data_IF_561357590531
#
_entry.id   IF_561357590531
#
_cell.length_a   1.000
_cell.length_b   1.000
_cell.length_c   1.000
_cell.angle_alpha   90.00
_cell.angle_beta   90.00
_cell.angle_gamma   90.00
#
_symmetry.space_group_name_H-M   'P 1'
#
loop_
_entity.id
_entity.type
_entity.pdbx_description
1 polymer ?
#
# COMPACT_ATOMS: atom_id res chain seq x y z
N UNK A 1 -43.01 2.69 -11.46
CA UNK A 1 -42.08 3.04 -11.78
C UNK A 1 -40.80 2.66 -12.69
N UNK A 2 -40.68 2.98 -13.33
CA UNK A 2 -38.96 2.69 -14.06
C UNK A 2 -37.66 2.52 -13.19
N UNK A 3 -37.20 1.42 -12.52
CA UNK A 3 -36.20 1.65 -11.90
C UNK A 3 -34.94 2.28 -13.08
N UNK A 4 -34.32 3.40 -13.06
CA UNK A 4 -33.49 3.56 -13.66
C UNK A 4 -32.31 3.06 -12.59
N UNK A 5 -31.15 2.37 -13.32
CA UNK A 5 -30.27 2.36 -12.72
C UNK A 5 -29.31 3.19 -11.84
N UNK A 6 -28.45 2.20 -11.30
CA UNK A 6 -28.18 3.43 -9.88
C UNK A 6 -26.68 4.00 -10.31
N UNK A 7 -26.45 5.35 -10.27
CA UNK A 7 -25.04 5.90 -10.62
C UNK A 7 -23.88 5.05 -10.09
N UNK A 8 -23.16 4.43 -11.16
CA UNK A 8 -22.12 3.95 -10.25
C UNK A 8 -20.93 4.76 -10.24
N UNK A 9 -20.29 4.59 -8.94
CA UNK A 9 -18.70 5.66 -8.60
C UNK A 9 -18.01 4.22 -7.92
N UNK A 10 -17.01 4.49 -8.32
CA UNK A 10 -15.62 3.56 -7.64
C UNK A 10 -14.55 4.66 -7.05
N UNK A 11 -14.03 4.47 -5.99
CA UNK A 11 -13.45 5.28 -5.34
C UNK A 11 -12.09 4.58 -4.80
N UNK A 12 -10.87 4.94 -5.59
CA UNK A 12 -9.81 4.02 -5.58
C UNK A 12 -8.49 4.88 -4.61
N UNK A 13 -8.21 4.46 -3.26
CA UNK A 13 -7.10 4.77 -2.52
C UNK A 13 -6.53 3.24 -2.50
N UNK A 14 -5.10 3.61 -2.08
CA UNK A 14 -3.86 3.15 -1.66
C UNK A 14 -2.82 3.66 -0.77
N UNK A 15 -1.89 2.89 -0.02
CA UNK A 15 -0.69 2.40 0.24
C UNK A 15 -0.89 3.49 1.44
N UNK A 16 -1.89 2.94 2.11
CA UNK A 16 -1.85 3.49 3.97
C UNK A 16 -0.84 3.08 4.74
N UNK A 17 -0.53 1.85 4.41
CA UNK A 17 0.36 0.91 5.53
C UNK A 17 0.37 1.41 7.04
N UNK A 18 -1.12 1.07 7.43
CA UNK A 18 -1.56 1.11 8.59
C UNK A 18 -1.22 0.19 9.52
N UNK A 19 -0.08 0.94 11.03
CA UNK A 19 0.59 0.29 11.39
C UNK A 19 -0.60 -0.71 12.76
N UNK A 20 0.35 -0.53 14.14
CA UNK A 20 -0.68 -0.58 15.29
C UNK A 20 -1.10 0.34 15.98
N UNK A 21 -1.39 1.66 15.03
CA UNK A 21 -1.54 2.96 15.52
C UNK A 21 -1.04 3.32 16.38
N UNK A 22 -0.90 4.82 16.51
CA UNK A 22 -0.38 6.15 16.44
C UNK A 22 0.68 5.74 18.00
N UNK A 23 -0.14 4.87 19.06
CA UNK A 23 0.43 4.93 20.44
C UNK A 23 0.25 3.68 20.75
N UNK A 24 1.56 3.24 21.44
CA UNK A 24 1.63 1.97 22.11
C UNK A 24 0.67 2.06 22.89
N UNK A 25 0.88 0.35 23.64
CA UNK A 25 -0.48 0.26 24.77
C UNK A 25 0.11 0.90 26.31
N UNK A 26 1.56 1.31 26.56
CA UNK A 26 1.90 1.99 27.24
C UNK A 26 1.20 3.90 27.42
N UNK A 27 0.85 4.17 26.54
CA UNK A 27 0.18 5.78 25.56
C UNK A 27 2.31 6.55 25.40
N UNK A 28 2.68 5.69 24.98
CA UNK A 28 4.02 6.62 24.35
C UNK A 28 3.89 6.18 22.59
N UNK A 29 4.56 7.68 22.07
CA UNK A 29 4.33 7.24 20.34
C UNK A 29 4.80 6.08 19.94
N UNK A 30 4.20 5.48 18.77
CA UNK A 30 4.91 4.24 18.27
C UNK A 30 5.58 5.27 16.91
N UNK A 31 6.78 5.07 16.90
CA UNK A 31 7.84 5.41 16.14
C UNK A 31 7.99 4.56 14.41
N UNK A 32 7.06 3.85 14.48
CA UNK A 32 6.94 2.78 13.25
C UNK A 32 5.34 2.63 13.03
N UNK A 33 4.25 3.77 13.59
CA UNK A 33 3.07 4.18 12.48
C UNK A 33 3.45 4.86 11.64
N UNK A 34 3.09 4.76 10.24
CA UNK A 34 3.37 5.49 9.06
C UNK A 34 2.11 6.04 9.12
N UNK A 35 1.05 5.91 9.38
CA UNK A 35 -0.35 6.56 9.26
C UNK A 35 -0.78 7.47 9.84
N UNK A 36 -0.97 8.56 9.82
CA UNK A 36 -1.76 9.05 10.95
C UNK A 36 -2.51 10.44 10.34
N UNK A 37 -3.02 9.82 9.21
CA UNK A 37 -4.52 10.33 8.66
C UNK A 37 -5.91 9.85 8.73
N UNK A 38 -5.47 9.02 10.18
CA UNK A 38 -7.44 8.36 10.50
C UNK A 38 -8.43 8.88 10.35
N UNK A 39 -8.50 10.74 11.12
CA UNK A 39 -9.44 11.67 10.76
C UNK A 39 -10.02 11.90 9.49
N UNK A 40 -8.81 12.05 8.79
CA UNK A 40 -9.13 12.63 7.58
C UNK A 40 -9.95 11.47 6.53
N UNK A 41 -9.59 10.23 6.51
CA UNK A 41 -10.09 8.99 5.96
C UNK A 41 -11.67 8.26 6.60
N UNK A 42 -11.93 8.93 8.13
CA UNK A 42 -12.87 8.36 8.43
C UNK A 42 -13.78 9.72 7.86
N UNK A 43 -13.58 11.22 7.94
CA UNK A 43 -14.57 11.80 7.06
C UNK A 43 -14.29 11.64 5.76
N UNK A 44 -13.43 11.17 5.32
CA UNK A 44 -13.76 10.28 3.60
C UNK A 44 -14.87 9.95 3.68
N UNK A 45 -14.98 8.44 4.03
CA UNK A 45 -15.82 7.74 4.16
C UNK A 45 -17.26 7.90 4.51
N UNK A 46 -17.52 8.85 5.78
CA UNK A 46 -18.56 9.62 5.99
C UNK A 46 -19.51 10.58 4.80
N UNK A 47 -18.35 11.41 4.49
CA UNK A 47 -18.89 12.09 3.17
C UNK A 47 -19.43 11.17 2.03
N UNK A 48 -19.08 10.64 1.38
CA UNK A 48 -19.09 9.03 0.37
C UNK A 48 -20.54 8.61 0.75
N UNK A 49 -20.89 8.14 2.16
CA UNK A 49 -22.10 7.79 2.22
C UNK A 49 -23.20 8.63 2.35
N UNK A 50 -23.34 10.18 1.76
CA UNK A 50 -24.16 10.90 1.94
C UNK A 50 -24.23 11.61 0.64
N UNK A 51 -25.82 12.47 0.66
CA UNK A 51 -26.21 13.32 -0.55
C UNK A 51 -26.30 12.53 -1.66
N UNK A 52 -25.21 12.44 -2.91
CA UNK A 52 -25.47 11.46 -4.46
C UNK A 52 -24.75 10.46 -3.91
N UNK A 53 -23.93 10.27 -3.05
CA UNK A 53 -23.55 9.29 -2.85
C UNK A 53 -24.50 7.92 -2.51
N UNK A 54 -25.13 8.22 -0.96
CA UNK A 54 -25.95 7.46 -0.92
C UNK A 54 -27.05 6.91 -2.37
N UNK A 55 -27.41 7.43 -2.99
CA UNK A 55 -28.38 7.07 -4.14
C UNK A 55 -27.21 6.90 -5.17
N UNK A 56 -26.05 5.95 -4.77
CA UNK A 56 -25.64 5.43 -5.99
C UNK A 56 -25.13 4.17 -5.68
N UNK A 57 -24.36 3.12 -6.56
CA UNK A 57 -23.36 2.32 -6.00
C UNK A 57 -22.33 2.71 -5.98
N UNK A 58 -21.24 2.31 -4.77
CA UNK A 58 -20.44 3.35 -4.40
C UNK A 58 -19.80 1.62 -4.00
N UNK A 59 -18.41 1.70 -4.96
CA UNK A 59 -17.25 0.74 -4.21
C UNK A 59 -16.33 1.77 -4.33
N UNK A 60 -15.66 1.56 -2.83
CA UNK A 60 -14.32 1.51 -1.77
C UNK A 60 -13.45 0.46 -2.62
N UNK A 61 -12.29 1.01 -3.55
CA UNK A 61 -11.15 0.16 -3.95
C UNK A 61 -10.13 0.43 -2.71
N UNK A 62 -9.45 -0.45 -2.54
CA UNK A 62 -7.89 -0.35 -1.91
C UNK A 62 -7.02 -0.89 -2.41
N UNK A 63 -5.96 -0.29 -3.12
CA UNK A 63 -5.47 -1.08 -4.18
C UNK A 63 -3.96 -1.08 -3.95
N UNK A 64 -4.48 -1.98 -2.55
CA UNK A 64 -2.73 -2.93 -1.65
C UNK A 64 -2.25 -1.25 -1.30
N UNK A 65 -1.06 -1.79 -0.20
CA UNK A 65 -0.78 -1.36 0.92
C UNK A 65 -1.45 -0.61 1.76
N UNK A 66 -2.45 -1.51 2.00
CA UNK A 66 -3.69 -0.66 3.50
C UNK A 66 -2.92 -1.04 4.45
N UNK A 67 -2.35 -2.07 4.78
CA UNK A 67 -2.05 -2.86 6.44
C UNK A 67 -0.51 -2.49 5.59
N UNK A 68 0.21 -2.47 7.06
CA UNK A 68 2.13 -2.56 7.14
C UNK A 68 1.90 -3.97 7.65
N UNK A 69 1.88 -4.89 7.45
CA UNK A 69 2.28 -6.46 7.70
C UNK A 69 3.57 -6.52 8.45
N UNK A 70 4.33 -6.07 7.10
CA UNK A 70 5.70 -6.51 7.21
C UNK A 70 6.85 -5.44 8.44
N UNK A 71 5.77 -4.41 8.80
CA UNK A 71 6.19 -3.23 9.90
C UNK A 71 5.59 -3.61 11.18
N UNK A 72 4.80 -4.72 11.61
CA UNK A 72 4.00 -5.44 12.65
C UNK A 72 4.70 -6.12 13.13
N UNK A 73 4.94 -6.05 14.36
CA UNK A 73 6.28 -7.11 14.84
C UNK A 73 4.87 -8.39 15.52
N UNK A 74 5.67 -9.48 15.97
CA UNK A 74 5.06 -10.82 16.25
C UNK A 74 5.25 -10.86 17.77
N UNK A 75 4.88 -10.74 18.67
CA UNK A 75 5.71 -10.95 20.54
C UNK A 75 6.65 -10.42 20.45
N UNK A 76 7.27 -9.27 20.18
CA UNK A 76 8.45 -8.09 20.37
C UNK A 76 9.08 -8.58 19.16
N UNK A 77 9.03 -9.18 17.89
CA UNK A 77 10.12 -9.50 17.19
C UNK A 77 9.50 -9.19 15.76
N UNK A 78 10.03 -8.59 14.72
CA UNK A 78 9.86 -9.00 13.29
C UNK A 78 10.11 -10.37 12.97
N UNK A 79 9.56 -10.78 12.07
CA UNK A 79 9.64 -12.24 11.39
C UNK A 79 9.39 -12.34 10.52
N UNK A 80 10.15 -12.84 9.09
CA UNK A 80 9.84 -13.09 7.79
C UNK A 80 9.70 -14.68 7.70
N UNK A 81 8.75 -14.92 8.67
CA UNK A 81 8.26 -16.55 8.25
C UNK A 81 7.23 -15.99 9.07
N UNK A 82 5.80 -15.80 8.05
CA UNK A 82 4.83 -15.25 8.09
C UNK A 82 4.16 -16.82 7.87
N UNK A 83 3.38 -16.96 9.06
CA UNK A 83 2.17 -18.28 9.10
C UNK A 83 0.89 -17.43 9.02
N UNK A 84 -0.55 -18.35 8.93
CA UNK A 84 -1.35 -17.74 9.37
C UNK A 84 -1.81 -17.07 10.73
N UNK A 85 -1.03 -17.68 11.60
CA UNK A 85 -1.49 -17.37 12.86
C UNK A 85 -0.46 -15.99 12.90
N UNK A 86 1.23 -15.90 12.36
CA UNK A 86 1.69 -14.57 12.41
C UNK A 86 0.48 -13.54 12.25
N UNK A 87 -0.10 -13.79 10.62
CA UNK A 87 -0.21 -12.80 9.97
C UNK A 87 -1.79 -12.03 11.21
N UNK A 88 -2.65 -13.33 11.53
CA UNK A 88 -3.71 -12.86 12.32
C UNK A 88 -3.66 -12.25 13.15
N UNK A 89 -2.66 -12.10 13.98
CA UNK A 89 -1.56 -11.68 15.02
C UNK A 89 -1.83 -10.24 14.75
N UNK A 90 -1.24 -10.02 13.89
CA UNK A 90 -0.96 -8.62 13.24
C UNK A 90 -1.84 -7.79 12.63
N UNK A 91 -2.51 -8.50 11.78
CA UNK A 91 -3.89 -8.00 11.50
C UNK A 91 -4.84 -7.50 12.81
N UNK A 92 -4.91 -8.25 13.74
CA UNK A 92 -6.00 -7.87 14.60
C UNK A 92 -4.83 -7.21 15.37
N UNK A 93 -3.60 -6.95 15.60
CA UNK A 93 -2.93 -5.40 16.18
C UNK A 93 -3.38 -4.08 15.57
N UNK A 94 -3.69 -4.46 14.01
CA UNK A 94 -3.58 -3.24 13.61
C UNK A 94 -5.36 -2.83 13.18
N UNK A 95 -6.18 -3.05 13.35
CA UNK A 95 -7.52 -3.40 13.74
C UNK A 95 -7.91 -2.68 15.21
N UNK A 96 -6.95 -3.13 15.91
CA UNK A 96 -6.72 -2.60 17.23
C UNK A 96 -6.37 -1.17 17.49
N UNK A 97 -5.74 -1.24 16.86
CA UNK A 97 -4.58 0.30 16.63
C UNK A 97 -5.46 1.40 15.79
N UNK A 98 -6.47 0.98 15.30
CA UNK A 98 -7.47 2.03 14.34
C UNK A 98 -8.48 1.62 14.51
N UNK A 99 -9.33 1.52 15.73
CA UNK A 99 -10.65 0.67 16.02
C UNK A 99 -11.88 2.01 15.50
N UNK A 100 -11.87 3.04 15.76
CA UNK A 100 -12.84 4.33 14.84
C UNK A 100 -12.79 3.83 13.76
N UNK A 101 -11.54 4.14 12.45
CA UNK A 101 -11.15 4.15 11.30
C UNK A 101 -11.80 2.56 11.29
N UNK A 102 -11.69 1.85 11.53
CA UNK A 102 -12.54 0.01 10.92
C UNK A 102 -14.02 0.78 11.47
N UNK A 103 -14.60 1.37 12.41
CA UNK A 103 -15.82 1.26 12.50
C UNK A 103 -16.51 2.00 11.08
N UNK A 104 -15.67 2.71 11.10
CA UNK A 104 -16.46 4.07 9.70
C UNK A 104 -16.12 3.27 8.63
N UNK A 105 -14.92 2.51 8.01
CA UNK A 105 -15.38 1.44 7.61
C UNK A 105 -16.32 0.26 7.37
N UNK A 106 -17.00 -0.21 8.20
CA UNK A 106 -17.75 -1.28 8.53
C UNK A 106 -19.12 -0.43 8.37
N UNK A 107 -19.28 0.76 8.97
CA UNK A 107 -20.36 1.66 8.50
C UNK A 107 -20.38 1.49 7.33
N UNK A 108 -19.12 2.41 6.09
CA UNK A 108 -19.75 2.14 4.77
C UNK A 108 -19.93 1.01 4.15
N UNK A 109 -19.33 -0.28 4.59
CA UNK A 109 -20.00 -1.39 3.75
C UNK A 109 -21.06 -1.72 3.70
N UNK A 110 -21.54 -1.51 4.96
CA UNK A 110 -22.83 -1.69 5.35
C UNK A 110 -23.90 -0.92 4.73
N UNK A 111 -23.42 0.01 4.21
CA UNK A 111 -24.65 0.80 3.42
C UNK A 111 -25.04 0.15 2.14
N UNK A 112 -26.52 0.83 1.87
CA UNK A 112 -27.14 -0.22 0.95
C UNK A 112 -26.27 -0.01 -0.46
N UNK A 113 -25.96 -0.82 -0.82
CA UNK A 113 -25.17 -0.16 -2.80
C UNK A 113 -23.97 -0.05 -2.32
N UNK A 114 -23.41 -0.09 -1.26
CA UNK A 114 -21.74 0.06 -0.91
C UNK A 114 -21.05 -1.19 -0.87
N UNK A 115 -19.84 -0.96 -1.58
CA UNK A 115 -18.92 -2.56 -1.61
C UNK A 115 -17.43 -1.98 -0.88
N UNK A 116 -16.92 -2.67 -0.31
CA UNK A 116 -15.24 -2.36 -0.02
C UNK A 116 -14.25 -3.49 -0.64
N UNK A 117 -13.58 -3.54 -1.67
CA UNK A 117 -12.68 -4.08 -2.31
C UNK A 117 -11.02 -3.88 -1.96
N UNK A 118 -10.48 -4.89 -1.54
CA UNK A 118 -8.62 -5.25 -0.66
C UNK A 118 -8.40 -5.55 -2.31
N UNK A 119 -7.10 -4.63 -2.89
CA UNK A 119 -6.47 -5.52 -3.70
C UNK A 119 -4.92 -5.69 -2.62
N UNK A 120 -4.17 -6.93 -3.15
CA UNK A 120 -3.11 -7.32 -2.56
C UNK A 120 -2.09 -6.34 -2.81
N UNK A 121 -1.47 -5.71 -2.11
CA UNK A 121 -0.22 -5.15 -2.19
C UNK A 121 1.19 -5.35 -1.91
N UNK A 122 2.31 -5.49 -1.31
CA UNK A 122 3.74 -6.23 -1.02
C UNK A 122 3.44 -5.92 0.13
N UNK A 123 3.22 -5.10 1.23
CA UNK A 123 2.54 -4.77 2.63
C UNK A 123 1.98 -5.75 2.89
N UNK A 124 1.10 -6.11 2.63
CA UNK A 124 -0.41 -6.85 2.79
C UNK A 124 0.03 -8.68 2.55
N UNK A 125 0.60 -9.15 3.25
CA UNK A 125 1.00 -10.52 2.74
C UNK A 125 0.09 -11.41 3.09
N UNK A 126 -0.30 -11.12 4.50
CA UNK A 126 -1.61 -11.76 5.69
C UNK A 126 -2.76 -11.59 4.41
N UNK A 127 -3.15 -11.05 3.51
CA UNK A 127 -4.55 -10.98 2.67
C UNK A 127 -4.27 -12.41 2.12
N UNK A 128 -3.23 -13.39 1.65
CA UNK A 128 -3.22 -14.47 0.96
C UNK A 128 -3.87 -15.20 1.99
N UNK A 129 -3.60 -14.97 3.34
CA UNK A 129 -4.43 -16.30 4.36
C UNK A 129 -6.18 -16.04 4.46
N UNK A 130 -6.84 -16.97 3.86
CA UNK A 130 -8.22 -17.13 3.91
C UNK A 130 -8.90 -16.56 5.68
N UNK A 131 -8.32 -17.19 7.07
CA UNK A 131 -8.47 -16.50 8.23
C UNK A 131 -8.45 -15.25 8.33
N UNK A 132 -7.15 -14.45 7.40
CA UNK A 132 -7.13 -13.09 7.60
C UNK A 132 -8.39 -12.35 6.91
N UNK A 133 -8.93 -12.98 5.37
CA UNK A 133 -9.91 -12.23 4.85
C UNK A 133 -11.53 -12.72 5.94
N UNK A 134 -11.48 -13.59 6.71
CA UNK A 134 -12.40 -13.69 6.96
C UNK A 134 -12.87 -12.88 8.26
N UNK A 135 -11.22 -12.29 8.88
CA UNK A 135 -11.15 -12.21 10.25
C UNK A 135 -11.45 -10.53 9.77
N UNK A 136 -11.12 -9.83 8.40
CA UNK A 136 -11.20 -8.39 8.01
C UNK A 136 -13.23 -8.41 7.80
N UNK A 137 -13.64 -9.52 7.05
CA UNK A 137 -15.10 -9.49 6.78
C UNK A 137 -15.81 -9.57 7.46
N UNK A 138 -15.72 -10.17 8.50
CA UNK A 138 -16.43 -10.21 10.12
C UNK A 138 -16.21 -8.99 10.89
N UNK A 139 -15.43 -8.51 11.11
CA UNK A 139 -14.69 -6.62 11.33
C UNK A 139 -15.66 -5.68 10.76
N UNK A 140 -15.90 -5.82 9.69
CA UNK A 140 -16.67 -4.80 8.63
C UNK A 140 -17.94 -5.28 8.30
N UNK A 141 -18.43 -6.86 8.49
CA UNK A 141 -19.95 -7.11 8.51
C UNK A 141 -20.67 -6.47 7.33
N UNK A 142 -19.96 -6.07 6.31
CA UNK A 142 -20.75 -5.73 4.83
C UNK A 142 -20.28 -6.38 3.44
N UNK A 143 -20.50 -5.86 2.62
CA UNK A 143 -19.95 -6.35 1.39
C UNK A 143 -18.18 -6.28 1.28
N UNK A 144 -17.43 -7.30 1.52
CA UNK A 144 -16.20 -7.23 1.25
C UNK A 144 -16.08 -8.22 0.29
N UNK A 145 -14.55 -7.64 -0.77
CA UNK A 145 -14.33 -7.99 -1.83
C UNK A 145 -12.34 -8.40 -1.19
N UNK A 146 -11.97 -9.62 -2.12
CA UNK A 146 -10.42 -9.25 -2.23
C UNK A 146 -9.77 -10.01 -3.40
N UNK A 147 -8.82 -9.23 -4.08
CA UNK A 147 -8.39 -9.29 -5.48
C UNK A 147 -7.18 -9.98 -5.01
N UNK A 148 -6.58 -10.54 -5.56
CA UNK A 148 -4.91 -10.95 -5.21
C UNK A 148 -4.10 -10.38 -6.16
N UNK A 149 -4.24 -10.31 -7.47
CA UNK A 149 -3.98 -9.80 -8.87
C UNK A 149 -4.47 -7.98 -9.09
N UNK A 150 -4.80 -7.86 -10.42
CA UNK A 150 -5.53 -7.04 -11.30
C UNK A 150 -6.60 -7.57 -11.09
N UNK A 151 -7.54 -6.28 -10.61
CA UNK A 151 -9.24 -6.16 -10.62
C UNK A 151 -9.83 -5.30 -12.37
N UNK A 152 -10.28 -6.44 -12.82
CA UNK A 152 -10.97 -5.65 -14.30
C UNK A 152 -12.13 -5.91 -14.20
N UNK A 153 -12.88 -4.49 -14.81
CA UNK A 153 -13.82 -4.35 -14.82
C UNK A 153 -14.04 -3.47 -16.05
N UNK A 154 -15.32 -3.73 -16.95
CA UNK A 154 -15.99 -2.18 -17.57
C UNK A 154 -14.45 -0.73 -18.41
N UNK A 155 -13.75 -1.91 -18.90
CA UNK A 155 -12.39 -1.14 -19.66
C UNK A 155 -11.40 -0.58 -18.06
N UNK A 156 -11.16 -1.15 -16.93
CA UNK A 156 -10.78 -0.34 -15.77
C UNK A 156 -9.79 -1.58 -15.42
N UNK A 157 -8.60 -1.46 -15.60
CA UNK A 157 -7.49 -2.23 -14.46
C UNK A 157 -6.88 -1.77 -13.33
N UNK A 158 -7.25 -2.17 -12.56
CA UNK A 158 -6.65 -1.34 -11.15
C UNK A 158 -5.71 -2.40 -10.56
N UNK A 159 -4.66 -2.83 -10.33
CA UNK A 159 -3.59 -3.29 -9.52
C UNK A 159 -2.63 -2.56 -8.50
N UNK A 160 -2.13 -3.19 -7.69
CA UNK A 160 -0.97 -2.55 -6.60
C UNK A 160 0.18 -1.83 -7.51
N UNK A 161 0.98 -2.98 -8.29
CA UNK A 161 1.95 -2.44 -9.10
C UNK A 161 3.49 -3.22 -8.70
N UNK A 162 3.41 -3.23 -7.69
CA UNK A 162 4.83 -4.16 -6.97
C UNK A 162 5.13 -5.10 -8.13
N UNK A 163 4.32 -5.52 -8.72
CA UNK A 163 4.56 -6.94 -9.59
C UNK A 163 5.32 -6.66 -10.57
N UNK A 164 5.87 -5.25 -10.81
CA UNK A 164 6.69 -4.51 -11.72
C UNK A 164 8.08 -4.16 -11.67
N UNK A 165 8.35 -4.72 -9.89
CA UNK A 165 9.43 -4.16 -9.35
C UNK A 165 10.39 -5.57 -8.63
N UNK A 166 11.49 -5.90 -9.54
CA UNK A 166 11.92 -7.40 -8.82
C UNK A 166 12.36 -7.55 -7.64
N UNK A 167 12.25 -6.47 -6.65
CA UNK A 167 12.36 -6.89 -5.51
C UNK A 167 11.40 -6.88 -4.85
N UNK A 168 9.76 -6.44 -5.24
CA UNK A 168 8.64 -6.57 -4.51
C UNK A 168 7.77 -7.22 -5.29
N UNK A 169 8.24 -8.23 -6.56
CA UNK A 169 7.35 -9.10 -7.17
C UNK A 169 7.43 -10.48 -6.53
N UNK A 170 5.94 -10.82 -6.21
CA UNK A 170 5.50 -12.08 -5.83
C UNK A 170 5.72 -13.38 -6.77
N UNK A 171 6.06 -14.20 -6.40
CA UNK A 171 6.28 -15.88 -7.30
C UNK A 171 4.25 -16.26 -7.46
N UNK A 172 3.74 -15.68 -8.20
CA UNK A 172 1.92 -15.93 -8.28
C UNK A 172 2.06 -16.92 -8.35
N UNK A 173 2.36 -18.24 -8.82
CA UNK A 173 2.53 -19.56 -8.58
C UNK A 173 2.46 -20.32 -7.31
N UNK A 174 3.56 -19.09 -6.50
CA UNK A 174 3.39 -20.20 -5.42
C UNK A 174 3.88 -18.82 -4.29
N UNK A 175 2.76 -18.47 -3.80
CA UNK A 175 2.96 -17.73 -3.02
C UNK A 175 2.96 -18.49 -1.48
N UNK A 176 2.90 -19.52 -1.00
CA UNK A 176 3.40 -20.02 0.14
C UNK A 176 4.65 -21.19 0.04
N UNK A 177 5.00 -21.41 0.21
CA UNK A 177 6.27 -22.28 0.82
C UNK A 177 5.55 -23.27 2.38
N UNK A 178 5.44 -24.30 1.98
CA UNK A 178 4.88 -25.54 3.08
C UNK A 178 5.91 -26.80 2.57
N UNK A 179 6.87 -27.34 1.55
CA UNK A 179 7.86 -27.98 1.85
C UNK A 179 8.95 -27.79 3.16
N UNK A 180 8.98 -29.26 3.66
CA UNK A 180 9.81 -29.09 4.60
C UNK A 180 9.47 -28.24 5.85
N UNK A 181 8.21 -27.75 6.24
CA UNK A 181 8.08 -27.19 7.37
C UNK A 181 6.92 -27.55 7.91
N UNK A 182 7.06 -26.98 9.57
CA UNK A 182 5.83 -27.89 10.12
C UNK A 182 4.45 -27.17 9.80
N UNK A 183 4.38 -26.24 9.34
CA UNK A 183 3.01 -25.41 8.88
C UNK A 183 3.44 -24.32 7.32
N UNK A 184 2.42 -24.12 6.46
CA UNK A 184 2.85 -23.26 5.13
C UNK A 184 3.38 -21.75 5.99
N UNK A 185 4.18 -21.36 4.95
CA UNK A 185 4.75 -20.12 4.87
C UNK A 185 4.82 -19.05 4.15
N UNK A 186 4.30 -17.62 3.77
CA UNK A 186 4.59 -16.69 2.40
C UNK A 186 5.78 -16.96 2.26
N UNK A 187 5.56 -17.20 0.65
CA UNK A 187 6.82 -16.58 0.07
C UNK A 187 7.02 -15.25 -0.38
N UNK A 188 7.88 -14.92 0.59
CA UNK A 188 7.98 -13.48 0.42
C UNK A 188 8.98 -12.58 -0.31
N UNK A 189 9.00 -11.80 -1.43
CA UNK A 189 9.84 -11.32 -2.24
C UNK A 189 11.13 -10.49 -1.50
N UNK A 190 11.99 -10.23 -1.87
CA UNK A 190 13.37 -9.94 -1.51
C UNK A 190 13.28 -8.49 -0.89
N UNK A 191 12.69 -7.54 -0.90
CA UNK A 191 11.97 -6.36 -0.57
C UNK A 191 11.93 -6.36 0.77
N UNK A 192 10.98 -7.33 1.06
CA UNK A 192 10.62 -7.93 2.51
C UNK A 192 11.44 -7.79 3.44
N UNK A 193 12.22 -8.82 2.94
CA UNK A 193 13.70 -9.78 4.11
C UNK A 193 14.09 -8.29 4.23
N UNK A 194 14.55 -7.06 3.11
CA UNK A 194 15.21 -6.28 3.10
C UNK A 194 14.52 -5.09 4.22
N UNK A 195 13.17 -5.04 4.02
CA UNK A 195 12.11 -4.08 5.10
C UNK A 195 12.38 -4.58 6.73
N UNK A 196 12.34 -6.01 7.06
CA UNK A 196 12.05 -6.70 8.07
C UNK A 196 13.33 -6.50 8.72
N UNK A 197 14.53 -6.59 8.24
CA UNK A 197 15.75 -7.30 9.48
C UNK A 197 16.30 -6.15 8.85
N UNK A 198 16.39 -4.71 7.96
CA UNK A 198 17.00 -3.55 7.97
C UNK A 198 15.84 -2.60 8.29
N UNK A 199 15.36 -2.31 7.63
CA UNK A 199 15.01 -0.97 7.62
C UNK A 199 14.12 -0.54 8.66
N UNK A 200 13.40 -1.22 9.58
CA UNK A 200 12.63 -1.39 11.01
C UNK A 200 13.31 -1.10 11.86
N UNK A 201 15.08 -1.43 11.75
CA UNK A 201 15.74 -1.21 12.46
C UNK A 201 16.29 0.46 12.30
N UNK A 202 16.31 0.46 11.27
CA UNK A 202 17.15 2.04 11.39
C UNK A 202 15.63 3.05 11.40
N UNK A 203 14.62 3.06 11.11
CA UNK A 203 13.38 3.50 11.48
C UNK A 203 13.28 3.76 12.62
N UNK A 204 13.49 3.03 13.53
CA UNK A 204 13.61 3.06 15.08
C UNK A 204 14.94 4.39 15.68
N UNK A 205 15.51 4.80 14.45
CA UNK A 205 16.60 5.31 14.89
C UNK A 205 15.83 6.63 14.11
N UNK A 206 15.90 6.86 12.66
CA UNK A 206 15.29 7.85 11.76
C UNK A 206 14.00 7.24 11.76
N UNK A 207 12.43 7.38 11.71
CA UNK A 207 10.91 7.28 11.36
C UNK A 207 11.30 7.43 9.96
N UNK A 208 11.63 8.90 9.84
CA UNK A 208 11.34 9.31 8.30
C UNK A 208 12.40 8.99 6.99
N UNK A 209 12.96 8.10 7.14
CA UNK A 209 14.08 7.11 6.46
C UNK A 209 13.38 7.01 4.70
N UNK A 210 12.76 6.31 5.34
CA UNK A 210 12.03 5.25 3.52
C UNK A 210 10.99 6.50 2.96
N UNK A 211 10.66 8.20 3.99
CA UNK A 211 9.63 9.01 3.50
C UNK A 211 9.93 9.88 2.37
N UNK A 212 11.97 10.01 2.36
CA UNK A 212 12.59 11.12 1.18
C UNK A 212 12.78 10.41 0.06
N UNK A 213 12.02 11.34 -0.42
CA UNK A 213 12.06 11.27 -2.28
C UNK A 213 12.86 12.58 -2.82
N UNK A 214 13.62 12.70 -3.22
CA UNK A 214 14.10 11.07 -4.23
C UNK A 214 15.44 10.99 -3.35
N UNK A 215 15.30 9.38 -3.17
CA UNK A 215 16.73 8.97 -1.98
C UNK A 215 17.41 9.28 -2.34
N UNK A 216 18.24 9.22 -3.77
CA UNK A 216 19.73 9.57 -3.65
C UNK A 216 20.11 10.86 -3.46
N UNK A 217 19.39 12.09 -3.15
CA UNK A 217 19.48 13.03 -2.58
C UNK A 217 19.93 12.65 -1.29
N UNK A 218 19.06 12.05 -0.72
CA UNK A 218 19.28 12.53 1.16
C UNK A 218 20.39 11.19 1.42
N UNK A 219 21.02 10.66 0.43
CA UNK A 219 22.10 9.70 0.40
C UNK A 219 23.23 10.69 0.60
N UNK A 220 23.19 11.42 -0.28
CA UNK A 220 24.27 12.90 -0.63
C UNK A 220 24.65 13.11 0.73
N UNK A 221 23.20 13.71 0.81
CA UNK A 221 23.04 14.62 2.20
C UNK A 221 23.56 14.18 3.26
N UNK A 222 23.25 12.69 3.37
CA UNK A 222 23.74 12.00 4.32
C UNK A 222 25.20 11.57 4.78
N UNK A 223 25.72 11.35 3.37
CA UNK A 223 26.88 11.71 3.31
C UNK A 223 28.11 12.68 3.46
N UNK A 224 27.52 13.73 3.81
CA UNK A 224 28.17 14.81 3.83
C UNK A 224 27.97 15.79 5.30
N UNK A 225 26.69 15.59 5.70
CA UNK A 225 26.43 15.89 6.98
C UNK A 225 25.65 15.18 8.13
N UNK A 226 25.48 14.07 7.42
CA UNK A 226 25.09 12.94 9.01
C UNK A 226 26.05 11.65 8.18
N UNK A 227 27.34 11.99 8.11
CA UNK A 227 28.32 11.09 7.41
C UNK A 227 28.48 9.52 8.69
N UNK A 228 28.16 9.64 9.76
CA UNK A 228 28.95 8.86 10.77
C UNK A 228 27.68 7.51 10.37
N UNK A 229 26.09 8.37 10.44
CA UNK A 229 25.32 7.27 10.33
C UNK A 229 24.87 6.85 9.51
N UNK A 230 25.37 7.43 7.92
CA UNK A 230 25.28 6.87 6.94
C UNK A 230 27.11 5.90 6.13
N UNK A 231 27.63 6.20 7.02
CA UNK A 231 29.21 4.89 6.90
C UNK A 231 28.42 3.61 7.20
N UNK A 232 27.66 3.94 9.04
CA UNK A 232 27.54 2.96 9.81
C UNK A 232 25.76 1.94 8.96
N UNK A 233 25.37 3.13 8.40
CA UNK A 233 24.33 2.38 7.59
C UNK A 233 24.98 1.29 6.30
N UNK A 234 25.15 1.93 5.94
CA UNK A 234 26.18 1.46 4.55
C UNK A 234 26.89 -0.01 5.01
N UNK A 235 27.48 0.15 6.16
CA UNK A 235 28.26 -1.14 6.47
C UNK A 235 27.42 -2.08 6.69
N UNK A 236 26.22 -1.58 7.89
CA UNK A 236 25.00 -2.21 8.43
C UNK A 236 23.99 -3.10 7.42
N UNK A 237 24.12 -2.34 6.38
CA UNK A 237 23.04 -3.08 4.77
C UNK A 237 24.39 -4.21 4.27
N UNK A 238 25.48 -3.93 3.95
CA UNK A 238 26.65 -4.38 3.38
C UNK A 238 26.75 -6.26 4.55
N UNK A 239 26.90 -5.93 5.56
CA UNK A 239 27.09 -7.26 6.08
C UNK A 239 25.25 -8.14 6.09
N UNK A 240 24.03 -7.15 6.59
CA UNK A 240 23.29 -8.08 6.49
C UNK A 240 22.98 -8.74 5.01
N UNK A 241 23.33 -8.16 3.68
CA UNK A 241 23.05 -8.48 2.53
C UNK A 241 24.31 -9.55 2.30
N UNK A 242 25.31 -9.64 2.86
CA UNK A 242 26.88 -10.92 2.70
C UNK A 242 25.98 -11.32 3.73
N UNK A 243 25.60 -11.47 4.74
CA UNK A 243 24.45 -12.62 5.34
C UNK A 243 23.58 -13.70 4.60
N UNK A 244 22.91 -12.40 4.19
CA UNK A 244 21.47 -12.85 3.41
C UNK A 244 22.17 -13.65 2.11
N UNK A 245 23.32 -13.64 1.64
CA UNK A 245 23.58 -14.82 0.43
C UNK A 245 24.06 -15.46 0.70
N UNK A 246 25.02 -15.71 1.72
CA UNK A 246 25.94 -16.81 2.62
C UNK A 246 25.16 -17.54 2.83
N UNK A 247 23.73 -17.47 3.94
CA UNK A 247 22.83 -18.23 5.02
C UNK A 247 21.64 -18.90 3.86
N UNK A 248 22.40 -19.99 3.93
CA UNK A 248 21.11 -20.98 3.28
C UNK A 248 20.12 -20.50 4.30
N UNK A 249 18.23 -20.60 3.56
CA UNK A 249 17.29 -20.60 4.21
C UNK A 249 16.80 -21.45 3.17
N UNK A 250 15.19 -22.52 3.60
CA UNK A 250 14.77 -22.85 2.79
C UNK A 250 13.54 -22.16 2.30
N UNK A 251 13.22 -20.98 3.22
CA UNK A 251 12.34 -20.12 3.09
C UNK A 251 12.75 -18.99 1.95
N UNK A 252 14.00 -19.08 0.96
CA UNK A 252 14.79 -17.97 0.47
C UNK A 252 15.22 -18.75 -0.60
N UNK A 253 14.33 -18.53 -1.84
CA UNK A 253 14.90 -19.04 -3.43
C UNK A 253 14.75 -17.58 -4.05
N UNK A 254 16.23 -16.99 -3.72
CA UNK A 254 16.84 -16.07 -4.76
C UNK A 254 17.96 -16.52 -5.33
N UNK A 255 17.70 -16.50 -6.99
CA UNK A 255 18.63 -16.94 -7.94
C UNK A 255 19.50 -15.55 -7.82
N UNK A 256 20.85 -16.61 -8.24
CA UNK A 256 21.80 -15.03 -8.61
C UNK A 256 21.35 -13.84 -9.37
N UNK A 257 20.59 -14.53 -10.80
CA UNK A 257 20.07 -13.45 -12.06
C UNK A 257 19.04 -12.49 -11.36
N UNK A 258 18.53 -12.73 -10.06
CA UNK A 258 17.57 -12.40 -9.28
C UNK A 258 17.70 -11.53 -8.40
N UNK A 259 18.85 -11.42 -7.75
CA UNK A 259 20.03 -10.41 -7.02
C UNK A 259 20.94 -9.41 -7.89
N UNK A 260 21.18 -9.69 -9.10
CA UNK A 260 21.87 -9.05 -9.86
C UNK A 260 20.92 -7.97 -10.47
N UNK A 261 19.17 -8.63 -10.78
CA UNK A 261 18.43 -7.65 -11.26
C UNK A 261 17.75 -6.94 -10.33
N UNK A 262 17.72 -7.41 -9.01
CA UNK A 262 17.54 -6.13 -7.60
C UNK A 262 18.62 -5.35 -8.30
N UNK A 263 19.71 -5.61 -7.69
CA UNK A 263 21.06 -4.56 -7.63
C UNK A 263 20.98 -3.57 -8.83
N UNK A 264 20.60 -4.18 -10.12
CA UNK A 264 20.48 -3.18 -11.17
C UNK A 264 19.09 -2.29 -11.11
N UNK A 265 17.82 -2.96 -10.44
CA UNK A 265 16.96 -1.91 -10.42
C UNK A 265 16.28 -0.74 -9.15
N UNK A 266 17.17 -1.24 -7.85
CA UNK A 266 17.61 -0.10 -6.88
C UNK A 266 17.91 0.62 -7.31
N UNK A 267 18.73 1.45 -8.48
CA UNK A 267 19.55 2.24 -8.97
C UNK A 267 18.30 3.49 -9.79
N UNK A 268 17.12 2.59 -10.44
CA UNK A 268 16.19 3.47 -10.80
C UNK A 268 14.68 3.56 -10.54
N UNK A 269 14.71 4.87 -10.35
CA UNK A 269 13.14 5.26 -9.81
C UNK A 269 12.08 4.56 -10.88
N UNK A 270 10.98 3.75 -10.19
CA UNK A 270 10.50 2.44 -11.11
C UNK A 270 9.49 3.41 -11.76
N UNK A 271 9.56 3.30 -12.89
CA UNK A 271 8.71 3.73 -14.09
C UNK A 271 7.49 2.67 -14.66
N UNK A 272 6.69 2.61 -13.34
CA UNK A 272 5.55 2.12 -14.03
C UNK A 272 4.53 2.46 -15.17
N UNK A 273 4.75 3.53 -14.84
CA UNK A 273 4.05 4.68 -16.04
C UNK A 273 4.47 3.82 -17.95
N UNK A 274 5.17 3.12 -18.03
CA UNK A 274 5.97 2.53 -19.17
C UNK A 274 4.73 0.87 -19.71
N UNK A 275 4.44 0.74 -18.00
CA UNK A 275 3.65 -0.94 -17.91
C UNK A 275 2.14 -0.85 -17.95
N UNK A 276 1.98 0.30 -17.34
CA UNK A 276 0.35 1.23 -17.55
C UNK A 276 0.31 1.27 -18.81
N UNK A 277 1.23 1.83 -20.19
CA UNK A 277 1.09 2.12 -21.37
C UNK A 277 1.04 0.83 -21.97
N UNK A 278 2.33 -0.19 -21.54
CA UNK A 278 1.64 -2.08 -22.22
C UNK A 278 0.67 -2.25 -21.67
N UNK A 279 -0.38 -1.90 -20.45
CA UNK A 279 -1.08 -2.87 -20.48
C UNK A 279 -2.41 -2.34 -21.44
N UNK A 280 -2.79 -0.65 -21.52
CA UNK A 280 -3.55 0.18 -22.47
C UNK A 280 -3.44 -0.17 -23.66
N UNK A 281 -2.04 -0.65 -24.16
CA UNK A 281 -2.30 -0.71 -26.01
C UNK A 281 -2.29 -2.48 -26.18
N UNK A 282 -1.62 -3.20 -25.11
CA UNK A 282 -2.10 -4.70 -25.46
C UNK A 282 -3.82 -4.76 -25.14
N UNK A 283 -4.26 -4.56 -23.80
CA UNK A 283 -6.22 -4.99 -23.89
C UNK A 283 -6.63 -3.18 -24.86
N UNK A 284 -7.19 -4.11 -25.77
CA UNK A 284 -7.69 -2.98 -26.61
C UNK A 284 -8.99 -2.66 -25.92
N UNK A 285 -10.05 -3.18 -25.27
CA UNK A 285 -11.08 -2.89 -24.69
C UNK A 285 -10.43 -1.62 -22.63
N UNK A 286 -9.03 -2.04 -22.78
CA UNK A 286 -8.82 -1.46 -21.03
C UNK A 286 -9.04 0.40 -22.05
N UNK A 287 -9.30 1.31 -21.38
CA UNK A 287 -9.48 2.52 -20.78
C UNK A 287 -8.79 3.19 -19.88
N UNK A 288 -8.31 2.75 -18.20
CA UNK A 288 -7.86 3.45 -17.60
C UNK A 288 -7.14 2.13 -16.79
N UNK A 289 -6.03 2.64 -16.41
CA UNK A 289 -5.16 1.93 -15.78
C UNK A 289 -4.68 2.53 -14.40
N UNK A 290 -4.70 1.75 -13.31
CA UNK A 290 -4.71 2.37 -11.82
C UNK A 290 -3.88 1.74 -11.04
N UNK A 291 -2.73 2.08 -10.84
CA UNK A 291 -1.46 2.11 -10.09
C UNK A 291 -1.69 2.47 -8.68
N UNK A 292 -0.74 1.71 -7.20
CA UNK A 292 -0.06 2.60 -6.51
C UNK A 292 1.16 2.57 -6.20
N UNK A 293 1.80 1.85 -4.90
CA UNK A 293 3.22 1.40 -5.01
C UNK A 293 4.68 2.15 -4.83
N UNK A 294 4.13 3.22 -5.40
CA UNK A 294 5.49 4.58 -5.58
C UNK A 294 5.46 5.92 -4.67
N UNK A 295 4.21 5.50 -4.02
CA UNK A 295 3.44 6.52 -3.19
C UNK A 295 3.72 7.93 -3.63
N UNK A 296 3.74 8.05 -5.07
CA UNK A 296 3.19 9.64 -5.92
C UNK A 296 2.35 9.38 -6.68
N UNK A 297 1.24 9.95 -6.71
CA UNK A 297 0.34 10.53 -7.44
C UNK A 297 0.73 10.88 -8.63
N UNK A 298 0.27 10.43 -10.19
CA UNK A 298 0.42 10.62 -11.62
C UNK A 298 -0.84 10.46 -12.40
N UNK A 299 -0.83 11.86 -13.11
CA UNK A 299 -2.04 11.24 -13.91
C UNK A 299 -1.56 11.61 -15.77
N UNK A 300 -1.67 10.39 -16.28
CA UNK A 300 -0.95 11.11 -17.82
C UNK A 300 -2.00 10.13 -18.63
N UNK A 301 -2.28 10.96 -19.91
CA UNK A 301 -3.04 10.32 -21.06
C UNK A 301 -2.20 10.06 -22.11
N UNK A 302 -2.38 8.64 -22.64
CA UNK A 302 -1.38 8.18 -23.98
C UNK A 302 -2.04 8.32 -24.80
N UNK A 303 -3.21 8.32 -25.78
CA UNK A 303 -4.04 8.44 -26.41
C UNK A 303 -5.77 8.99 -25.76
N UNK A 304 -6.53 9.07 -26.69
CA UNK A 304 -7.87 9.23 -26.58
C UNK A 304 -8.67 8.17 -25.65
N UNK A 305 -8.96 8.30 -24.84
CA UNK A 305 -9.57 7.22 -23.61
C UNK A 305 -8.55 5.62 -23.62
N UNK A 306 -7.41 6.54 -23.29
CA UNK A 306 -6.15 5.71 -22.86
C UNK A 306 -5.51 6.58 -21.49
N UNK A 307 -5.97 6.36 -20.51
CA UNK A 307 -5.18 6.99 -19.50
C UNK A 307 -4.44 6.15 -18.07
N UNK A 308 -3.64 7.03 -17.48
CA UNK A 308 -3.44 5.79 -16.48
C UNK A 308 -3.52 7.11 -15.27
N UNK A 309 -3.36 6.14 -13.96
CA UNK A 309 -3.72 7.35 -12.86
C UNK A 309 -2.62 6.22 -11.88
N UNK A 310 -1.70 7.02 -10.90
CA UNK A 310 -1.24 6.45 -9.77
C UNK A 310 -2.07 7.31 -8.64
N UNK A 311 -2.25 6.81 -7.99
CA UNK A 311 -3.36 6.91 -6.48
C UNK A 311 -2.12 7.98 -5.91
N UNK A 312 -1.54 7.66 -5.08
CA UNK A 312 0.26 8.19 -4.57
C UNK A 312 -0.30 7.73 -3.41
N UNK A 313 0.00 8.39 -2.30
CA UNK A 313 -0.24 7.65 -0.58
C UNK A 313 -0.45 8.68 0.29
N UNK A 314 -1.34 8.25 1.48
CA UNK A 314 -2.09 8.79 2.41
C UNK A 314 -1.16 9.24 3.55
N UNK A 315 0.35 9.09 3.19
CA UNK A 315 1.69 9.13 4.33
C UNK A 315 2.36 10.60 4.02
N UNK A 316 2.65 10.66 4.76
CA UNK A 316 3.29 11.87 4.55
C UNK A 316 4.67 11.95 3.70
N UNK A 317 5.42 12.59 2.94
CA UNK A 317 6.61 12.93 2.28
C UNK A 317 7.02 13.75 2.21
N UNK A 318 8.73 13.35 2.46
CA UNK A 318 9.90 14.55 2.77
C UNK A 318 10.38 14.18 1.42
N UNK A 319 10.30 15.71 0.74
CA UNK A 319 10.36 15.92 -0.87
C UNK A 319 11.94 16.86 -1.04
N UNK A 320 12.86 16.34 -1.43
CA UNK A 320 14.17 17.35 -1.44
C UNK A 320 14.05 17.83 -3.00
N UNK A 321 13.11 17.37 -3.52
CA UNK A 321 13.50 18.55 -4.82
C UNK A 321 12.97 20.18 -4.82
N UNK A 322 13.66 20.79 -5.20
CA UNK A 322 13.48 22.55 -5.38
C UNK A 322 12.06 22.79 -5.49
N UNK A 323 10.69 22.42 -6.38
CA UNK A 323 9.57 22.88 -6.28
C UNK A 323 8.62 22.60 -5.44
N UNK A 324 9.45 21.36 -4.57
CA UNK A 324 8.47 20.91 -3.44
C UNK A 324 9.49 20.25 -2.05
N UNK A 325 10.35 21.12 -2.27
CA UNK A 325 11.24 20.81 -0.78
C UNK A 325 10.12 20.85 0.16
N UNK A 326 10.17 20.18 1.51
CA UNK A 326 9.24 19.62 2.36
C UNK A 326 8.99 18.19 2.81
N UNK A 327 8.08 18.56 3.90
CA UNK A 327 7.07 17.59 4.63
C UNK A 327 5.67 17.93 3.42
N UNK A 328 5.35 16.69 2.82
CA UNK A 328 3.96 17.11 1.88
C UNK A 328 3.16 15.56 2.45
N UNK A 329 1.79 16.34 2.58
CA UNK A 329 0.86 15.05 3.11
C UNK A 329 -0.10 15.52 1.85
N UNK A 330 -0.57 14.87 0.68
CA UNK A 330 -1.51 15.07 -0.22
C UNK A 330 -2.75 13.13 -0.23
N UNK A 331 -3.76 13.81 0.39
CA UNK A 331 -4.85 12.66 0.44
C UNK A 331 -5.59 12.16 -0.65
N UNK A 332 -5.00 11.89 -1.47
CA UNK A 332 -4.93 11.42 -3.02
C UNK A 332 -5.78 10.13 -3.16
N UNK A 333 -7.13 10.04 -4.45
CA UNK A 333 -7.72 9.52 -4.50
C UNK A 333 -8.22 9.02 -5.90
N UNK A 334 -8.32 8.01 -6.90
CA UNK A 334 -9.07 8.30 -8.02
C UNK A 334 -10.60 8.19 -7.77
N UNK A 335 -11.20 8.92 -8.93
CA UNK A 335 -12.81 8.76 -8.76
C UNK A 335 -12.83 8.19 -10.13
N UNK A 336 -13.68 7.11 -10.47
CA UNK A 336 -14.57 7.07 -11.68
C UNK A 336 -15.53 6.60 -11.29
N UNK A 337 -16.35 7.93 -12.53
CA UNK A 337 -17.70 7.60 -12.78
C UNK A 337 -17.92 6.99 -14.07
N UNK A 338 -19.32 6.60 -14.03
CA UNK A 338 -19.54 5.66 -15.13
C UNK A 338 -20.83 6.50 -16.19
N UNK A 339 -20.63 6.82 -17.60
CA UNK A 339 -21.36 7.72 -18.06
C UNK A 339 -23.00 6.17 -18.59
N UNK A 340 -23.71 6.87 -19.39
CA UNK A 340 -25.01 6.01 -19.73
C UNK A 340 -24.81 5.32 -20.39
N UNK A 341 -23.48 4.91 -21.41
CA UNK A 341 -22.80 3.80 -22.27
C UNK A 341 -21.93 2.81 -21.35
N UNK A 342 -22.09 2.85 -20.49
CA UNK A 342 -20.94 2.15 -19.00
C UNK A 342 -19.48 2.54 -19.14
N UNK A 343 -19.05 4.13 -20.08
CA UNK A 343 -17.54 3.83 -20.42
C UNK A 343 -17.55 4.52 -19.06
N UNK A 344 -15.69 4.33 -18.54
CA UNK A 344 -15.47 5.08 -17.40
C UNK A 344 -14.86 5.85 -17.48
N UNK A 345 -14.72 6.81 -16.60
CA UNK A 345 -14.06 8.68 -16.76
C UNK A 345 -13.47 8.63 -15.27
N UNK A 346 -11.98 8.82 -15.32
CA UNK A 346 -11.19 8.95 -14.08
C UNK A 346 -10.86 10.00 -13.77
N UNK A 347 -11.05 10.29 -12.54
CA UNK A 347 -10.39 11.86 -11.72
C UNK A 347 -9.45 11.80 -10.50
N UNK A 348 -7.98 12.13 -10.99
CA UNK A 348 -7.44 12.03 -9.18
C UNK A 348 -7.80 13.15 -8.77
N UNK A 349 -8.09 13.09 -7.75
CA UNK A 349 -8.71 14.24 -7.03
C UNK A 349 -7.64 13.85 -5.31
N UNK A 350 -8.01 15.06 -4.92
CA UNK A 350 -7.09 15.23 -3.85
C UNK A 350 -8.31 15.53 -2.25
N UNK A 351 -8.58 14.89 -1.26
CA UNK A 351 -9.11 14.78 -0.20
C UNK A 351 -8.99 15.98 0.57
N UNK A 352 -9.63 17.29 0.73
CA UNK A 352 -9.32 18.52 1.40
C UNK A 352 -9.30 18.42 3.05
N UNK A 353 -10.46 17.64 2.79
CA UNK A 353 -11.49 16.86 3.91
C UNK A 353 -12.29 18.52 5.02
N UNK A 354 -13.01 18.62 5.88
CA UNK A 354 -13.34 19.74 6.69
C UNK A 354 -12.44 20.14 7.01
N UNK A 355 -13.06 21.72 7.48
CA UNK A 355 -12.14 22.62 7.95
C UNK A 355 -12.04 22.66 9.58
N UNK A 356 -10.10 21.88 9.74
CA UNK A 356 -10.26 22.14 11.34
C UNK A 356 -9.35 23.14 11.32
N UNK A 357 -9.48 23.53 13.16
CA UNK A 357 -9.02 24.47 13.60
C UNK A 357 -7.79 23.86 14.66
N UNK A 358 -8.19 22.88 14.52
CA UNK A 358 -6.26 22.20 15.57
C UNK A 358 -5.50 20.77 15.15
N UNK A 359 -4.72 20.53 14.97
CA UNK A 359 -4.73 19.24 15.12
C UNK A 359 -3.34 18.58 15.87
N UNK A 360 -3.24 17.40 16.62
CA UNK A 360 -2.36 16.86 17.23
C UNK A 360 -0.97 16.67 16.23
N UNK A 361 0.47 16.97 16.70
CA UNK A 361 1.64 16.53 16.00
C UNK A 361 2.44 15.41 16.41
N UNK A 362 2.21 14.50 16.41
CA UNK A 362 3.21 13.05 16.59
C UNK A 362 4.11 12.75 16.04
N UNK A 363 5.28 12.61 16.39
CA UNK A 363 6.78 12.97 16.15
C UNK A 363 7.05 11.68 15.60
#
# INVERSE_FOLDING_TARGET
MPIFPLKKIKLVVSDFHLGKGRHLSDGTPNLLEDFTADRQFMEFLDYHRTGAYKRAEVELIINGDFFNLLQVDYRDKFTDVITESDALHKTMSILKGHPELFDKLAEFSREPHHSVTFILGNHDPGLLWEGVQETIRWRLGGQVRFVMEAYYYEGVHIEHGNQYLADNRYDRRHYFLSKNLPEPIINLPFGSFFLIHYLNEIKKERPYIDKVYPFRMYRRWALIHDTWFAIRSALKVAVWFFKFILTPNPARHLTARQVLRILRETTVHPKLHKEAKRILLTHKNCRIVIFGHTHQHVYMRFAPGKEYFNTGTWNEKISLEVGSLGRILRLTFVQIDFDRDNVPHGSLKEWKGHTNVVEELVF
#
